data_IF_863261315480
#
_entry.id   IF_863261315480
#
_cell.length_a   1.000
_cell.length_b   1.000
_cell.length_c   1.000
_cell.angle_alpha   90.00
_cell.angle_beta   90.00
_cell.angle_gamma   90.00
#
_symmetry.space_group_name_H-M   'P 1'
#
loop_
_entity.id
_entity.type
_entity.pdbx_description
1 polymer ?
#
# COMPACT_ATOMS: atom_id res chain seq x y z
N UNK A 1 5.74 18.03 -3.93
CA UNK A 1 6.04 17.84 -4.94
C UNK A 1 6.03 16.39 -5.05
N UNK A 2 5.73 15.54 -5.76
CA UNK A 2 5.82 13.61 -5.80
C UNK A 2 6.48 13.31 -7.27
N UNK A 3 7.03 11.94 -6.54
CA UNK A 3 7.94 11.28 -7.88
C UNK A 3 7.42 10.94 -9.16
N UNK A 4 6.10 10.51 -8.76
CA UNK A 4 5.46 10.24 -10.04
C UNK A 4 5.07 11.35 -11.22
N UNK A 5 4.59 12.60 -10.47
CA UNK A 5 4.12 13.95 -11.00
C UNK A 5 5.63 14.07 -11.74
N UNK A 6 6.79 14.09 -11.32
CA UNK A 6 7.97 14.45 -11.47
C UNK A 6 8.15 13.83 -12.82
N UNK A 7 7.79 12.32 -12.86
CA UNK A 7 8.65 11.54 -13.45
C UNK A 7 7.33 11.65 -15.38
N UNK A 8 6.57 11.55 -14.96
CA UNK A 8 5.11 11.52 -15.30
C UNK A 8 5.36 13.02 -16.36
N UNK A 9 5.99 14.01 -16.31
CA UNK A 9 6.38 15.27 -16.39
C UNK A 9 7.10 15.43 -17.28
N UNK A 10 8.62 14.55 -17.01
CA UNK A 10 9.48 14.64 -18.18
C UNK A 10 8.84 13.27 -18.93
N UNK A 11 8.36 12.31 -19.21
CA UNK A 11 8.04 11.88 -20.07
C UNK A 11 6.83 12.44 -20.92
N UNK A 12 6.05 13.29 -20.72
CA UNK A 12 5.05 14.43 -21.60
C UNK A 12 6.40 15.18 -22.23
N UNK A 13 7.12 15.94 -21.43
CA UNK A 13 8.30 16.81 -22.00
C UNK A 13 8.78 15.91 -23.24
N UNK A 14 9.32 14.83 -23.32
CA UNK A 14 10.14 14.06 -24.25
C UNK A 14 9.27 13.86 -25.14
N UNK A 15 8.07 13.40 -24.75
CA UNK A 15 6.57 13.21 -26.40
C UNK A 15 6.39 14.54 -27.02
N UNK A 16 6.42 15.64 -25.85
CA UNK A 16 5.84 17.01 -27.04
C UNK A 16 7.17 17.07 -27.74
N UNK A 17 8.16 17.25 -27.73
CA UNK A 17 10.08 17.61 -28.43
C UNK A 17 9.91 16.30 -29.58
N UNK A 18 9.13 15.27 -29.36
CA UNK A 18 9.44 13.51 -30.14
C UNK A 18 10.88 13.50 -30.17
N UNK A 19 11.23 13.36 -29.05
CA UNK A 19 12.77 12.63 -28.92
C UNK A 19 13.34 13.15 -27.71
N UNK A 20 14.59 12.11 -27.53
CA UNK A 20 15.09 11.99 -25.73
C UNK A 20 16.25 13.04 -26.18
N UNK A 21 16.71 14.34 -25.07
CA UNK A 21 18.00 14.68 -25.38
C UNK A 21 19.19 13.88 -25.00
N UNK A 22 20.44 13.85 -24.94
CA UNK A 22 21.35 13.11 -24.43
C UNK A 22 21.63 13.44 -22.99
N UNK A 23 21.34 14.71 -22.47
CA UNK A 23 21.46 15.45 -21.10
C UNK A 23 20.04 16.08 -20.40
N UNK A 24 19.86 15.62 -19.24
CA UNK A 24 18.66 16.15 -18.47
C UNK A 24 19.52 16.83 -17.56
N UNK A 25 19.43 17.94 -17.08
CA UNK A 25 19.72 19.11 -16.10
C UNK A 25 18.80 19.61 -15.01
N UNK A 26 18.18 18.33 -14.57
CA UNK A 26 16.95 18.84 -13.54
C UNK A 26 17.57 19.57 -12.16
N UNK A 27 16.87 20.67 -11.46
CA UNK A 27 17.25 20.83 -10.30
C UNK A 27 17.57 20.17 -9.04
N UNK A 28 18.07 20.45 -8.32
CA UNK A 28 18.79 19.60 -7.36
C UNK A 28 17.80 19.46 -6.19
N UNK A 29 16.29 18.09 -6.68
CA UNK A 29 15.43 18.24 -5.81
C UNK A 29 15.41 16.69 -5.36
N UNK A 30 15.70 16.59 -3.84
CA UNK A 30 15.85 15.39 -2.64
C UNK A 30 15.39 14.26 -3.11
N UNK A 31 13.86 14.37 -3.46
CA UNK A 31 13.24 13.06 -4.19
C UNK A 31 13.46 12.28 -4.86
N UNK A 32 14.28 13.50 -6.00
CA UNK A 32 14.64 12.67 -7.16
C UNK A 32 15.81 12.43 -7.44
N UNK A 33 16.67 13.46 -6.61
CA UNK A 33 18.08 12.85 -6.41
C UNK A 33 18.63 12.90 -5.07
N UNK A 34 18.61 11.86 -4.92
CA UNK A 34 19.28 11.54 -2.88
C UNK A 34 20.34 11.76 -2.47
N UNK A 35 21.45 11.97 -3.49
CA UNK A 35 23.01 12.51 -3.34
C UNK A 35 23.03 13.46 -4.76
N UNK A 36 23.49 14.85 -4.53
CA UNK A 36 24.03 15.59 -5.38
C UNK A 36 25.12 15.08 -5.60
N UNK A 37 26.11 14.67 -6.15
CA UNK A 37 27.69 14.43 -6.30
C UNK A 37 27.87 14.92 -8.43
N UNK A 38 29.00 15.61 -8.65
CA UNK A 38 29.35 16.21 -9.85
C UNK A 38 29.66 14.86 -11.07
N UNK A 39 30.31 14.13 -9.79
CA UNK A 39 31.20 12.81 -10.53
C UNK A 39 30.62 11.59 -10.08
N UNK A 40 29.57 11.37 -9.37
CA UNK A 40 28.29 10.10 -8.74
C UNK A 40 27.16 10.67 -8.23
N UNK A 41 26.18 11.20 -9.56
CA UNK A 41 25.30 11.53 -8.43
C UNK A 41 24.56 10.27 -8.47
N UNK A 42 23.83 10.26 -7.11
CA UNK A 42 22.76 8.74 -6.80
C UNK A 42 21.87 9.52 -6.99
N UNK A 43 20.86 9.03 -7.87
CA UNK A 43 19.48 9.33 -8.01
C UNK A 43 18.50 8.53 -7.04
N UNK A 44 17.21 8.99 -7.50
CA UNK A 44 16.22 8.06 -7.37
C UNK A 44 15.76 6.90 -8.38
N UNK A 45 16.09 5.38 -7.41
CA UNK A 45 16.15 4.44 -8.46
C UNK A 45 15.01 4.43 -9.39
N UNK A 46 13.93 4.94 -9.56
CA UNK A 46 12.99 5.16 -10.74
C UNK A 46 13.44 6.28 -11.58
N UNK A 47 14.12 7.27 -10.86
CA UNK A 47 14.75 8.52 -11.96
C UNK A 47 15.77 7.73 -12.90
N UNK A 48 16.72 7.06 -12.14
CA UNK A 48 17.66 6.43 -13.17
C UNK A 48 17.15 5.35 -14.12
N UNK A 49 15.97 4.61 -13.39
CA UNK A 49 15.81 3.85 -15.08
C UNK A 49 14.68 4.30 -15.80
N UNK A 50 13.75 5.56 -15.45
CA UNK A 50 13.98 6.24 -16.49
C UNK A 50 14.93 7.18 -17.09
N UNK A 51 15.75 7.26 -16.51
CA UNK A 51 17.22 8.31 -17.53
C UNK A 51 17.54 7.12 -18.72
N UNK A 52 17.95 5.56 -17.64
CA UNK A 52 18.51 4.38 -18.69
C UNK A 52 17.54 4.46 -19.85
N UNK A 53 16.02 4.23 -19.60
CA UNK A 53 15.07 3.78 -20.46
C UNK A 53 14.87 4.65 -21.65
N UNK A 54 15.31 6.33 -21.42
CA UNK A 54 15.34 7.29 -22.89
C UNK A 54 17.19 7.57 -23.21
N UNK A 55 17.61 6.53 -22.91
CA UNK A 55 19.06 6.85 -23.03
C UNK A 55 19.93 8.09 -22.85
N UNK A 56 19.00 9.17 -21.78
CA UNK A 56 19.41 9.89 -21.30
C UNK A 56 20.50 9.99 -20.09
N UNK A 57 21.28 10.99 -20.22
CA UNK A 57 21.90 11.30 -18.73
C UNK A 57 21.76 12.34 -17.75
N UNK A 58 21.37 12.13 -16.37
CA UNK A 58 20.63 13.04 -15.72
C UNK A 58 21.88 13.94 -15.06
N UNK A 59 22.05 14.65 -15.43
CA UNK A 59 23.23 16.09 -14.65
C UNK A 59 22.49 16.91 -13.93
N UNK A 60 22.44 16.73 -12.31
CA UNK A 60 21.26 17.85 -11.54
C UNK A 60 22.17 18.96 -11.50
N UNK A 61 21.62 19.67 -11.65
CA UNK A 61 22.41 21.32 -11.22
C UNK A 61 23.00 21.25 -10.02
N UNK A 62 23.89 21.98 -9.72
CA UNK A 62 24.64 22.18 -8.52
C UNK A 62 24.03 22.93 -7.37
N UNK A 63 24.11 22.18 -6.25
CA UNK A 63 23.49 23.26 -4.81
C UNK A 63 24.20 24.70 -4.94
N UNK A 64 23.50 25.76 -4.97
CA UNK A 64 23.52 27.33 -5.17
C UNK A 64 24.37 27.83 -5.90
N UNK A 65 24.64 26.91 -7.47
CA UNK A 65 25.19 27.11 -8.57
C UNK A 65 24.21 27.77 -9.95
N UNK A 66 23.61 29.16 -9.39
CA UNK A 66 22.48 29.65 -10.11
C UNK A 66 22.78 29.06 -12.27
N UNK A 67 23.97 29.60 -12.23
CA UNK A 67 24.65 29.00 -13.40
C UNK A 67 24.30 27.82 -14.60
N UNK A 68 24.18 27.00 -13.50
CA UNK A 68 24.12 25.89 -14.33
C UNK A 68 22.61 25.85 -14.49
N UNK A 69 21.54 26.16 -14.64
CA UNK A 69 20.48 26.20 -14.90
C UNK A 69 19.81 27.66 -14.95
N UNK A 70 20.48 28.38 -15.50
CA UNK A 70 20.25 30.36 -15.71
C UNK A 70 19.09 30.21 -16.83
N UNK A 71 19.37 29.33 -17.68
CA UNK A 71 18.09 29.56 -19.11
C UNK A 71 17.00 28.90 -18.68
N UNK A 72 17.23 27.67 -17.41
CA UNK A 72 15.64 27.13 -17.26
C UNK A 72 15.03 28.62 -16.30
N UNK A 73 15.63 29.13 -15.61
CA UNK A 73 14.68 30.00 -14.52
C UNK A 73 13.97 31.56 -15.66
N UNK A 74 14.42 31.75 -16.65
CA UNK A 74 14.93 32.74 -17.52
C UNK A 74 13.24 31.90 -18.49
N UNK A 75 12.78 30.86 -18.88
CA UNK A 75 12.35 29.83 -19.98
C UNK A 75 11.05 29.90 -18.53
N UNK A 76 10.73 29.50 -17.40
CA UNK A 76 9.58 29.26 -16.30
C UNK A 76 9.15 30.85 -16.21
N UNK A 77 9.82 32.05 -16.27
CA UNK A 77 9.45 33.19 -16.00
C UNK A 77 8.46 33.81 -17.79
N UNK A 78 9.14 33.43 -18.47
CA UNK A 78 8.56 33.46 -19.66
C UNK A 78 7.43 32.70 -19.76
N UNK A 79 7.35 31.27 -19.39
CA UNK A 79 5.95 30.64 -19.68
C UNK A 79 5.10 31.21 -18.46
N UNK A 80 5.52 31.53 -17.32
CA UNK A 80 4.75 32.14 -16.32
C UNK A 80 3.99 33.68 -16.92
N UNK A 81 4.54 34.45 -17.49
CA UNK A 81 4.40 35.49 -18.22
C UNK A 81 3.18 35.30 -19.50
N UNK A 82 4.08 34.36 -20.10
CA UNK A 82 2.71 34.54 -21.34
C UNK A 82 1.90 33.42 -21.33
N UNK A 83 1.54 32.79 -20.17
CA UNK A 83 0.98 31.07 -20.45
C UNK A 83 -0.12 31.90 -19.15
N UNK A 84 0.62 31.61 -18.41
CA UNK A 84 -0.18 31.26 -16.50
C UNK A 84 -0.94 32.76 -16.15
N UNK A 85 -0.08 34.08 -16.75
CA UNK A 85 -0.76 35.50 -16.34
C UNK A 85 -1.62 35.86 -17.41
N UNK A 86 -1.56 35.45 -18.93
CA UNK A 86 -2.76 35.37 -19.36
C UNK A 86 -4.33 34.53 -19.33
N UNK A 87 -4.10 33.62 -18.85
CA UNK A 87 -4.98 32.85 -18.24
C UNK A 87 -5.64 33.26 -16.73
N UNK A 88 -4.87 34.30 -16.48
CA UNK A 88 -5.34 34.38 -14.54
C UNK A 88 -7.22 34.98 -14.49
N UNK A 89 -7.50 35.32 -15.72
CA UNK A 89 -8.64 35.90 -15.61
C UNK A 89 -10.00 35.25 -16.41
N UNK A 90 -9.57 34.33 -17.00
CA UNK A 90 -10.35 32.69 -17.17
C UNK A 90 -10.84 31.86 -16.37
N UNK A 91 -12.04 31.95 -16.04
CA UNK A 91 -12.56 30.38 -14.98
C UNK A 91 -12.78 28.81 -16.42
N UNK A 92 -12.53 27.79 -15.61
CA UNK A 92 -12.40 26.84 -16.17
C UNK A 92 -12.94 26.11 -15.04
N UNK A 93 -13.76 25.03 -16.17
CA UNK A 93 -15.07 24.38 -16.12
C UNK A 93 -14.23 22.64 -16.07
N UNK A 94 -13.02 22.37 -16.13
CA UNK A 94 -12.50 21.26 -16.67
C UNK A 94 -10.84 21.21 -16.53
N UNK A 95 -10.27 20.12 -16.28
CA UNK A 95 -8.85 20.29 -16.72
C UNK A 95 -8.74 19.78 -18.11
N UNK A 96 -9.10 19.23 -19.05
CA UNK A 96 -9.07 19.01 -20.37
C UNK A 96 -9.25 20.72 -20.98
N UNK A 97 -10.13 21.40 -21.01
CA UNK A 97 -10.62 22.82 -21.51
C UNK A 97 -9.21 23.47 -20.38
N UNK A 98 -8.85 23.31 -19.45
CA UNK A 98 -7.44 24.46 -18.83
C UNK A 98 -6.04 23.73 -20.13
N UNK A 99 -5.68 22.71 -19.89
CA UNK A 99 -4.74 22.31 -21.00
C UNK A 99 -5.23 22.45 -22.56
N UNK A 100 -6.45 22.70 -23.15
CA UNK A 100 -6.34 22.88 -24.44
C UNK A 100 -5.72 24.70 -24.20
N UNK A 101 -6.79 25.58 -23.29
CA UNK A 101 -6.25 26.97 -23.53
C UNK A 101 -4.74 26.90 -23.03
N UNK A 102 -3.90 26.10 -22.40
CA UNK A 102 -2.35 25.84 -22.40
C UNK A 102 -1.87 25.52 -23.57
N UNK A 103 -2.08 24.88 -24.14
CA UNK A 103 -1.52 24.35 -25.42
C UNK A 103 -1.78 25.15 -26.91
N UNK A 104 -3.03 26.37 -27.12
CA UNK A 104 -2.87 27.44 -27.48
C UNK A 104 -2.16 28.38 -27.17
N UNK A 105 -1.76 28.85 -26.41
CA UNK A 105 -0.98 29.92 -25.66
C UNK A 105 0.60 29.03 -26.16
N UNK A 106 0.90 27.98 -25.37
CA UNK A 106 2.10 27.62 -25.78
C UNK A 106 2.81 27.37 -27.60
N UNK A 107 1.72 27.24 -28.64
CA UNK A 107 1.90 27.30 -29.69
C UNK A 107 2.04 28.40 -30.28
N UNK A 108 1.72 29.83 -29.61
CA UNK A 108 1.15 30.81 -30.02
C UNK A 108 2.81 31.72 -29.17
N UNK A 109 3.11 31.18 -28.23
CA UNK A 109 4.56 31.96 -27.63
C UNK A 109 5.73 31.10 -28.32
N UNK A 110 5.73 29.88 -28.92
CA UNK A 110 6.90 29.14 -29.40
C UNK A 110 6.75 29.57 -31.45
N UNK A 111 5.60 30.16 -31.57
CA UNK A 111 6.03 30.96 -32.63
C UNK A 111 6.11 32.31 -32.67
N UNK A 112 6.17 32.96 -31.68
CA UNK A 112 6.37 34.17 -31.79
C UNK A 112 8.17 34.69 -31.75
N UNK A 113 7.67 35.44 -32.64
CA UNK A 113 9.88 35.87 -33.22
C UNK A 113 10.66 36.37 -31.75
N UNK A 114 11.77 36.65 -31.75
CA UNK A 114 12.53 37.37 -30.87
C UNK A 114 12.66 38.78 -31.20
N UNK A 115 12.91 39.09 -30.16
CA UNK A 115 13.01 40.86 -29.95
C UNK A 115 14.49 41.36 -30.78
N UNK A 116 15.41 40.38 -31.02
CA UNK A 116 16.52 40.79 -31.45
C UNK A 116 16.87 39.82 -32.77
N UNK A 117 16.65 38.78 -32.52
CA UNK A 117 16.87 37.81 -34.03
C UNK A 117 15.67 37.22 -34.89
N UNK A 118 15.71 37.51 -36.01
CA UNK A 118 14.47 37.18 -37.09
C UNK A 118 14.20 35.81 -36.83
N UNK A 119 13.72 34.98 -35.70
CA UNK A 119 13.65 33.57 -35.74
C UNK A 119 13.18 33.30 -34.87
N UNK A 120 12.04 32.33 -34.52
CA UNK A 120 11.09 31.80 -33.27
C UNK A 120 11.22 30.96 -32.72
N UNK A 121 11.10 30.61 -31.32
CA UNK A 121 11.79 29.62 -30.93
C UNK A 121 11.22 28.01 -31.29
N UNK A 122 10.50 28.19 -32.28
CA UNK A 122 9.81 26.33 -32.86
C UNK A 122 10.99 26.63 -34.07
N UNK A 123 11.45 27.56 -34.72
CA UNK A 123 12.16 27.65 -35.43
C UNK A 123 13.54 26.91 -35.11
N UNK A 124 13.83 27.61 -34.36
CA UNK A 124 15.34 26.94 -33.62
C UNK A 124 15.48 25.58 -33.03
N UNK A 125 14.10 25.21 -32.44
CA UNK A 125 14.21 23.91 -32.02
C UNK A 125 13.96 22.66 -33.56
N UNK A 126 13.51 22.74 -34.47
CA UNK A 126 13.25 22.19 -35.70
C UNK A 126 14.67 22.69 -36.44
N UNK A 127 15.44 23.40 -36.40
CA UNK A 127 16.96 23.47 -36.84
C UNK A 127 17.50 22.98 -36.38
N UNK A 128 18.21 23.07 -34.61
CA UNK A 128 18.92 22.71 -33.98
C UNK A 128 19.19 21.76 -33.33
N UNK A 129 17.82 21.51 -32.33
CA UNK A 129 17.30 20.54 -31.70
C UNK A 129 16.76 19.60 -32.01
N UNK A 130 15.68 19.20 -32.55
CA UNK A 130 15.15 18.03 -33.00
C UNK A 130 16.40 17.55 -33.93
N UNK A 131 17.13 17.48 -34.63
CA UNK A 131 17.76 17.15 -35.25
C UNK A 131 19.06 15.91 -34.64
N UNK A 132 19.33 16.72 -33.55
CA UNK A 132 20.46 16.43 -32.11
C UNK A 132 19.43 15.17 -30.95
N UNK A 133 18.10 15.10 -31.41
CA UNK A 133 17.62 14.15 -30.41
C UNK A 133 17.78 12.93 -30.71
N UNK A 134 17.36 12.13 -29.69
CA UNK A 134 17.67 10.68 -30.00
C UNK A 134 16.10 9.91 -29.95
N UNK A 135 15.64 9.26 -30.93
CA UNK A 135 14.75 8.43 -30.87
C UNK A 135 13.85 8.03 -29.95
N UNK A 136 12.44 8.47 -29.49
CA UNK A 136 11.92 7.54 -28.72
C UNK A 136 11.55 6.41 -28.63
N UNK A 137 11.29 5.18 -27.72
CA UNK A 137 10.90 3.77 -27.40
C UNK A 137 9.00 4.05 -27.94
N UNK A 138 8.70 2.78 -28.84
CA UNK A 138 7.70 2.80 -28.99
C UNK A 138 6.52 3.18 -27.97
N UNK A 139 6.74 2.54 -26.58
CA UNK A 139 5.80 2.59 -25.59
C UNK A 139 6.46 4.00 -24.10
N UNK A 140 5.74 4.84 -23.69
CA UNK A 140 6.42 5.25 -22.74
C UNK A 140 6.55 3.97 -21.67
N UNK A 141 7.62 4.91 -20.54
CA UNK A 141 8.03 4.77 -19.98
C UNK A 141 6.89 4.79 -18.57
N UNK A 142 6.95 3.28 -17.96
CA UNK A 142 5.70 3.02 -16.81
C UNK A 142 6.79 3.39 -15.80
N UNK A 143 5.56 4.22 -15.07
CA UNK A 143 5.79 4.67 -13.78
C UNK A 143 6.25 3.24 -12.74
N UNK A 144 7.15 3.06 -11.92
CA UNK A 144 7.30 2.64 -10.71
C UNK A 144 7.83 2.96 -9.49
N UNK A 145 7.33 2.45 -8.44
CA UNK A 145 7.97 3.21 -7.33
C UNK A 145 8.11 1.79 -6.68
N UNK A 146 10.20 2.14 -5.63
CA UNK A 146 10.58 1.15 -4.91
C UNK A 146 10.70 1.31 -3.46
N UNK A 147 9.92 0.09 -3.01
CA UNK A 147 9.95 0.08 -1.32
C UNK A 147 10.39 -1.05 -1.16
N UNK A 148 11.30 -0.92 0.28
CA UNK A 148 12.06 -2.08 0.99
C UNK A 148 11.13 -2.04 2.01
N UNK A 149 11.30 -3.69 1.98
CA UNK A 149 10.23 -4.50 3.14
C UNK A 149 11.03 -5.60 3.35
N UNK A 150 10.70 -5.96 4.81
CA UNK A 150 11.11 -7.39 5.31
C UNK A 150 9.52 -8.45 5.63
N UNK A 151 10.26 -9.51 5.41
CA UNK A 151 9.14 -10.58 5.09
C UNK A 151 9.09 -11.03 6.27
N UNK A 152 7.60 -11.11 6.78
CA UNK A 152 6.82 -11.60 8.01
C UNK A 152 7.09 -13.15 7.82
N UNK A 153 6.67 -13.42 9.03
CA UNK A 153 6.62 -14.95 9.57
C UNK A 153 5.63 -15.74 8.85
N UNK A 154 4.34 -14.73 8.56
CA UNK A 154 3.78 -15.35 7.73
C UNK A 154 4.13 -15.18 6.40
N UNK A 155 4.77 -15.30 5.58
CA UNK A 155 5.74 -14.86 4.21
C UNK A 155 4.83 -14.22 3.58
N UNK A 156 4.62 -13.12 3.88
CA UNK A 156 4.17 -11.74 3.49
C UNK A 156 5.22 -10.51 3.40
N UNK A 157 4.71 -9.77 2.48
CA UNK A 157 5.45 -8.26 2.43
C UNK A 157 4.21 -7.34 2.42
N UNK A 158 4.60 -6.19 3.22
CA UNK A 158 3.59 -5.50 3.52
C UNK A 158 3.60 -3.66 2.04
N UNK A 159 2.85 -3.82 1.38
CA UNK A 159 2.73 -3.12 0.15
C UNK A 159 1.76 -2.20 0.04
N UNK A 160 1.99 -0.92 0.62
CA UNK A 160 0.50 -0.04 0.43
C UNK A 160 -0.58 -0.30 1.79
N UNK A 161 -0.08 -0.76 2.62
CA UNK A 161 -1.21 -1.56 3.56
C UNK A 161 -1.90 -3.01 3.28
N UNK A 162 -1.46 -3.25 1.81
CA UNK A 162 -1.57 -4.46 1.70
C UNK A 162 -0.99 -6.07 1.43
N UNK A 163 -1.04 -7.12 1.73
CA UNK A 163 0.24 -7.36 1.93
C UNK A 163 0.18 -9.07 0.97
N UNK A 164 1.31 -9.17 0.19
CA UNK A 164 1.61 -10.15 -0.89
C UNK A 164 2.71 -10.91 -0.79
N UNK A 165 2.09 -12.35 -0.78
CA UNK A 165 2.54 -13.36 -0.13
C UNK A 165 4.06 -13.53 -0.99
N UNK A 166 5.04 -13.88 -0.35
CA UNK A 166 6.64 -14.60 -1.34
C UNK A 166 6.79 -15.79 -0.92
N UNK A 167 7.82 -16.82 -1.65
CA UNK A 167 7.81 -17.99 -1.28
C UNK A 167 8.15 -18.12 0.29
N UNK A 168 8.03 -18.96 0.98
CA UNK A 168 8.29 -19.43 2.55
C UNK A 168 9.88 -19.68 2.69
N UNK A 169 10.85 -19.76 2.00
CA UNK A 169 12.23 -19.67 2.16
C UNK A 169 12.89 -18.37 2.55
N UNK A 170 11.97 -17.72 2.43
CA UNK A 170 12.33 -16.16 2.03
C UNK A 170 11.94 -15.15 3.34
N UNK A 171 11.38 -16.01 4.49
CA UNK A 171 10.97 -15.08 5.63
C UNK A 171 11.87 -14.75 6.37
N UNK A 172 11.71 -13.82 7.14
CA UNK A 172 12.47 -12.75 7.74
C UNK A 172 13.75 -12.06 6.64
N UNK A 173 14.04 -12.33 5.88
CA UNK A 173 15.02 -11.70 4.69
C UNK A 173 13.91 -9.98 4.00
N UNK A 174 14.87 -9.63 4.00
CA UNK A 174 14.74 -8.17 3.71
C UNK A 174 14.63 -8.39 1.54
N UNK A 175 13.26 -7.36 1.34
CA UNK A 175 13.04 -7.54 -0.03
C UNK A 175 12.86 -5.92 -0.40
N UNK A 176 13.08 -6.52 -2.10
CA UNK A 176 12.48 -5.04 -3.00
C UNK A 176 11.19 -5.02 -3.21
N UNK A 177 9.96 -4.38 -3.32
CA UNK A 177 8.80 -4.11 -4.13
C UNK A 177 9.13 -3.00 -5.38
N UNK A 178 8.50 -3.01 -6.11
CA UNK A 178 8.91 -2.24 -7.11
C UNK A 178 7.17 -2.35 -7.44
N UNK A 179 6.51 -1.23 -7.10
CA UNK A 179 5.08 -0.78 -7.30
C UNK A 179 4.72 0.04 -8.53
N UNK A 180 4.36 -1.24 -9.21
CA UNK A 180 3.65 -0.70 -10.79
C UNK A 180 2.08 0.09 -10.67
N UNK A 181 1.58 0.50 -11.50
CA UNK A 181 0.33 1.18 -11.72
C UNK A 181 -0.95 -0.58 -11.66
N UNK A 182 -0.57 -1.83 -11.91
CA UNK A 182 -1.35 -2.60 -12.13
C UNK A 182 -0.80 -4.13 -11.89
N UNK A 183 0.60 -3.83 -11.24
CA UNK A 183 1.39 -4.96 -10.44
C UNK A 183 2.35 -4.66 -9.71
N UNK A 184 2.69 -5.18 -8.58
CA UNK A 184 4.27 -5.46 -7.67
C UNK A 184 4.81 -6.79 -7.80
N UNK A 185 5.79 -6.32 -7.93
CA UNK A 185 7.20 -7.40 -8.19
C UNK A 185 7.82 -7.13 -6.80
N UNK A 186 8.01 -8.67 -6.40
CA UNK A 186 9.06 -8.77 -5.76
C UNK A 186 10.48 -8.90 -5.52
N UNK A 187 11.76 -8.51 -5.39
CA UNK A 187 12.76 -8.61 -5.87
C UNK A 187 13.82 -8.66 -4.50
N UNK A 188 14.41 -9.91 -4.28
CA UNK A 188 15.63 -10.33 -3.58
C UNK A 188 17.01 -10.00 -3.92
N UNK A 189 17.90 -9.08 -4.24
CA UNK A 189 19.64 -8.89 -4.65
C UNK A 189 18.49 -8.55 -5.70
N UNK A 190 18.49 -7.82 -6.57
CA UNK A 190 18.21 -7.85 -8.00
C UNK A 190 17.58 -8.81 -8.75
N UNK A 191 17.43 -10.00 -8.18
CA UNK A 191 16.24 -11.07 -8.73
C UNK A 191 14.83 -10.66 -8.38
N UNK A 192 14.25 -11.23 -9.71
CA UNK A 192 12.77 -11.23 -9.18
C UNK A 192 11.99 -12.18 -8.16
N UNK A 193 11.42 -12.29 -7.51
CA UNK A 193 11.30 -13.34 -6.96
C UNK A 193 9.46 -14.12 -7.39
N UNK A 194 8.43 -13.09 -7.04
CA UNK A 194 7.43 -13.16 -7.72
C UNK A 194 6.40 -11.99 -8.19
N UNK A 195 5.64 -11.78 -8.87
CA UNK A 195 5.15 -10.90 -9.78
C UNK A 195 3.12 -10.80 -9.34
N UNK A 196 2.78 -10.12 -8.47
CA UNK A 196 1.19 -10.21 -8.39
C UNK A 196 0.37 -8.87 -9.03
N UNK A 197 -0.52 -9.27 -9.31
CA UNK A 197 -1.82 -7.93 -9.65
C UNK A 197 -2.07 -7.40 -8.31
N UNK A 198 -1.73 -5.96 -8.02
CA UNK A 198 -2.05 -5.02 -7.44
C UNK A 198 -3.18 -5.00 -7.03
N UNK A 199 -3.33 -5.19 -5.95
CA UNK A 199 -4.49 -4.58 -5.23
C UNK A 199 -4.63 -3.08 -4.54
N UNK A 200 -5.70 -2.84 -4.05
CA UNK A 200 -5.43 -1.39 -3.33
C UNK A 200 -6.74 -1.63 -1.94
N UNK A 201 -6.76 -2.89 -1.71
CA UNK A 201 -7.27 -2.73 -0.75
C UNK A 201 -6.67 -3.20 0.88
N UNK A 202 -6.54 -2.09 1.54
CA UNK A 202 -6.29 -2.39 2.88
C UNK A 202 -6.03 -3.09 3.91
N UNK A 203 -5.31 -3.78 4.44
CA UNK A 203 -5.68 -4.87 5.68
C UNK A 203 -5.73 -6.33 4.84
N UNK A 204 -5.74 -6.66 3.54
CA UNK A 204 -6.12 -7.79 3.11
C UNK A 204 -5.24 -8.56 2.13
N UNK A 205 -5.31 -10.11 2.15
CA UNK A 205 -3.65 -10.30 1.48
C UNK A 205 -4.06 -10.76 -0.11
N UNK A 206 -2.85 -11.18 -0.38
CA UNK A 206 -3.15 -11.75 -1.90
C UNK A 206 -2.24 -12.57 -1.98
N UNK A 207 -2.10 -14.45 -1.84
CA UNK A 207 -1.69 -15.26 -1.60
C UNK A 207 -1.78 -16.15 -2.40
N UNK A 208 -0.31 -17.09 -3.54
CA UNK A 208 -0.43 -17.40 -3.90
C UNK A 208 0.22 -18.91 -3.07
N UNK A 209 -0.66 -19.88 -3.18
CA UNK A 209 -0.73 -21.53 -2.68
C UNK A 209 0.97 -22.13 -2.95
N UNK A 210 1.50 -21.45 -3.85
CA UNK A 210 2.78 -22.48 -4.26
C UNK A 210 3.90 -21.33 -3.19
N UNK A 211 3.22 -20.35 -2.08
CA UNK A 211 4.55 -19.39 -1.63
C UNK A 211 4.57 -20.40 -0.02
N UNK A 212 3.31 -21.05 0.01
CA UNK A 212 2.94 -21.58 1.22
C UNK A 212 4.22 -22.88 1.72
N UNK A 213 4.65 -22.77 2.63
CA UNK A 213 5.57 -24.26 2.79
C UNK A 213 4.52 -25.43 2.81
N UNK A 214 5.16 -26.58 2.26
CA UNK A 214 4.49 -28.14 1.81
C UNK A 214 3.64 -28.30 3.40
N UNK A 215 3.76 -28.45 4.48
CA UNK A 215 3.36 -28.43 5.53
C UNK A 215 2.08 -27.07 5.23
N UNK A 216 2.01 -26.66 5.43
CA UNK A 216 0.71 -25.21 4.94
C UNK A 216 0.32 -25.69 3.79
N UNK A 217 0.70 -25.95 2.36
CA UNK A 217 0.13 -26.49 1.66
C UNK A 217 -0.82 -27.73 1.66
N UNK A 218 -0.27 -28.88 2.21
CA UNK A 218 -1.07 -29.94 2.57
C UNK A 218 -2.13 -29.64 4.06
N UNK A 219 -2.06 -28.77 4.69
CA UNK A 219 -2.91 -28.30 5.53
C UNK A 219 -3.65 -27.28 4.49
N UNK A 220 -4.50 -27.42 3.58
CA UNK A 220 -5.88 -26.98 3.50
C UNK A 220 -6.79 -26.83 4.84
N UNK A 221 -6.54 -25.89 5.54
CA UNK A 221 -6.87 -25.75 7.23
C UNK A 221 -8.44 -25.34 6.74
N UNK A 222 -8.99 -26.27 6.59
CA UNK A 222 -10.62 -26.14 7.10
C UNK A 222 -10.84 -25.96 8.41
N UNK A 223 -12.07 -25.45 8.83
CA UNK A 223 -12.51 -24.94 9.90
C UNK A 223 -12.73 -26.15 11.08
N UNK A 224 -13.24 -27.58 9.86
CA UNK A 224 -13.67 -28.25 10.73
C UNK A 224 -12.39 -29.23 11.08
N UNK A 225 -11.01 -29.38 10.38
CA UNK A 225 -9.44 -30.04 10.65
C UNK A 225 -9.49 -29.24 11.93
N UNK A 226 -9.74 -27.85 12.29
CA UNK A 226 -9.37 -27.22 13.58
C UNK A 226 -10.09 -27.54 14.29
N UNK A 227 -10.92 -27.75 14.78
CA UNK A 227 -12.41 -28.23 15.31
C UNK A 227 -12.15 -29.95 15.70
N UNK A 228 -11.48 -30.57 14.53
CA UNK A 228 -11.02 -32.12 14.88
C UNK A 228 -9.89 -31.83 16.12
N UNK A 229 -9.07 -31.09 15.89
CA UNK A 229 -7.60 -31.37 17.01
C UNK A 229 -8.19 -30.68 17.63
N UNK A 230 -9.43 -29.78 18.09
CA UNK A 230 -9.96 -29.57 19.73
C UNK A 230 -10.54 -30.87 20.05
N UNK A 231 -10.98 -31.50 19.24
CA UNK A 231 -11.77 -32.84 20.24
C UNK A 231 -10.83 -33.91 20.56
N UNK A 232 -9.45 -33.83 19.68
CA UNK A 232 -8.24 -34.79 20.52
C UNK A 232 -7.92 -34.09 21.70
N UNK A 233 -8.16 -32.90 22.11
CA UNK A 233 -8.20 -32.71 23.33
C UNK A 233 -9.23 -32.86 23.99
N UNK A 234 -10.81 -32.18 23.63
CA UNK A 234 -12.00 -32.64 23.96
C UNK A 234 -12.92 -32.00 23.55
N UNK A 235 -14.01 -32.78 23.93
CA UNK A 235 -15.51 -32.00 23.56
C UNK A 235 -15.29 -30.28 23.39
N UNK A 236 -15.50 -29.56 24.76
CA UNK A 236 -15.11 -28.22 25.27
C UNK A 236 -14.22 -27.55 24.40
N UNK A 237 -13.10 -28.05 24.50
CA UNK A 237 -11.99 -27.36 23.55
C UNK A 237 -12.22 -27.43 21.96
N UNK A 238 -13.33 -28.30 21.21
CA UNK A 238 -13.91 -28.28 19.57
C UNK A 238 -15.01 -27.15 19.73
N UNK A 239 -15.68 -27.04 20.70
CA UNK A 239 -16.34 -26.15 21.24
C UNK A 239 -16.20 -24.29 21.14
N UNK A 240 -15.01 -24.11 21.92
CA UNK A 240 -14.28 -23.06 22.11
C UNK A 240 -14.25 -22.49 20.42
N UNK A 241 -13.10 -23.68 20.17
CA UNK A 241 -12.57 -22.89 18.58
C UNK A 241 -13.67 -22.77 17.47
N UNK A 242 -14.64 -23.65 18.10
CA UNK A 242 -15.73 -23.39 16.92
C UNK A 242 -16.41 -22.06 16.81
N UNK A 243 -16.72 -21.53 18.43
CA UNK A 243 -17.26 -20.41 18.58
C UNK A 243 -16.04 -19.53 17.87
N UNK A 244 -14.58 -19.47 18.29
CA UNK A 244 -13.87 -18.15 18.09
C UNK A 244 -13.49 -18.67 16.40
N UNK A 245 -13.91 -19.19 15.62
CA UNK A 245 -13.93 -19.11 14.02
C UNK A 245 -14.87 -18.63 13.57
N UNK A 246 -16.60 -18.73 14.33
CA UNK A 246 -17.21 -17.83 14.24
C UNK A 246 -17.45 -16.15 14.65
N UNK A 247 -16.91 -16.14 15.40
CA UNK A 247 -16.49 -14.93 15.53
C UNK A 247 -15.97 -13.75 14.66
N UNK A 248 -15.60 -14.50 13.57
CA UNK A 248 -14.59 -13.94 12.54
C UNK A 248 -15.19 -13.68 11.43
N UNK A 249 -15.61 -12.54 10.64
CA UNK A 249 -16.53 -13.08 8.90
C UNK A 249 -15.74 -13.80 7.94
N UNK A 250 -14.46 -14.16 8.36
CA UNK A 250 -13.58 -15.13 7.79
C UNK A 250 -12.97 -16.05 8.79
N UNK A 251 -13.31 -17.43 8.47
CA UNK A 251 -12.24 -18.27 9.36
C UNK A 251 -10.73 -18.20 9.48
N UNK A 252 -10.24 -17.77 8.53
CA UNK A 252 -8.82 -17.87 8.27
C UNK A 252 -8.88 -16.60 9.17
N UNK A 253 -8.80 -16.06 9.59
CA UNK A 253 -8.51 -14.84 10.31
C UNK A 253 -8.42 -15.39 11.65
N UNK A 254 -9.30 -16.15 12.44
CA UNK A 254 -9.51 -16.84 13.55
C UNK A 254 -8.24 -17.60 14.05
N UNK A 255 -7.72 -18.46 12.78
CA UNK A 255 -6.64 -19.78 13.00
C UNK A 255 -5.84 -19.60 13.71
N UNK A 256 -4.68 -18.09 13.63
CA UNK A 256 -3.96 -17.87 14.90
C UNK A 256 -4.07 -18.01 15.79
N UNK A 257 -5.73 -17.43 16.40
CA UNK A 257 -6.40 -18.15 18.12
C UNK A 257 -6.87 -19.24 18.11
N UNK A 258 -6.86 -19.81 16.99
CA UNK A 258 -7.38 -21.36 17.89
C UNK A 258 -6.00 -21.59 17.81
N UNK A 259 -5.02 -21.72 17.27
CA UNK A 259 -3.38 -22.31 17.23
C UNK A 259 -3.13 -22.18 18.72
N UNK A 260 -3.26 -20.77 18.62
CA UNK A 260 -2.75 -20.03 20.10
C UNK A 260 -3.38 -21.42 21.65
N UNK A 261 -4.92 -21.30 21.38
CA UNK A 261 -5.54 -22.03 22.19
C UNK A 261 -4.99 -23.42 22.32
N UNK A 262 -4.65 -24.39 21.10
CA UNK A 262 -4.18 -25.64 21.29
C UNK A 262 -2.73 -26.07 22.02
N UNK A 263 -2.10 -24.50 21.65
CA UNK A 263 -0.41 -25.16 22.23
C UNK A 263 -0.69 -24.38 23.92
N UNK A 264 -1.41 -24.18 24.11
CA UNK A 264 -1.98 -24.04 25.85
C UNK A 264 -1.86 -25.03 26.57
N UNK A 265 -2.29 -26.08 25.60
CA UNK A 265 -2.23 -27.66 26.30
C UNK A 265 -0.52 -28.29 26.24
N UNK A 266 0.37 -27.77 25.11
CA UNK A 266 1.79 -28.35 25.30
C UNK A 266 1.83 -27.70 27.15
N UNK A 267 1.97 -26.77 27.11
CA UNK A 267 2.12 -25.81 28.32
C UNK A 267 1.48 -26.30 29.33
N UNK A 268 0.63 -26.41 29.48
CA UNK A 268 -0.40 -26.62 30.80
C UNK A 268 -1.04 -28.11 31.30
N UNK A 269 -0.71 -28.89 29.97
CA UNK A 269 -1.46 -30.18 29.84
C UNK A 269 -2.51 -30.20 28.90
N UNK A 270 -3.35 -31.54 28.21
CA UNK A 270 -4.45 -31.39 28.02
C UNK A 270 -5.90 -31.71 28.62
N UNK A 271 -5.42 -32.25 29.94
CA UNK A 271 -6.52 -32.39 30.90
C UNK A 271 -6.87 -30.79 31.03
N UNK A 272 -5.64 -29.69 31.97
CA UNK A 272 -6.44 -28.61 32.07
C UNK A 272 -6.98 -27.99 30.82
N UNK A 273 -6.36 -27.72 29.84
CA UNK A 273 -6.62 -26.92 28.71
C UNK A 273 -8.25 -27.81 28.48
N UNK A 274 -8.74 -28.65 28.55
CA UNK A 274 -10.29 -28.77 28.57
C UNK A 274 -11.01 -28.60 29.51
N UNK A 275 -10.60 -28.53 30.85
CA UNK A 275 -11.51 -27.94 31.97
C UNK A 275 -11.64 -26.75 31.56
N UNK A 276 -10.40 -25.70 31.19
CA UNK A 276 -10.16 -24.06 30.91
C UNK A 276 -11.39 -23.69 29.56
N UNK A 277 -11.65 -24.36 28.28
CA UNK A 277 -12.39 -24.76 27.88
C UNK A 277 -13.80 -24.57 28.16
N UNK A 278 -13.69 -25.73 29.34
CA UNK A 278 -15.54 -25.68 29.58
C UNK A 278 -15.57 -24.49 30.31
N UNK A 279 -15.02 -24.09 31.16
CA UNK A 279 -14.91 -22.92 32.21
C UNK A 279 -15.30 -21.79 31.17
N UNK A 280 -14.36 -21.29 29.77
CA UNK A 280 -14.61 -20.44 29.14
C UNK A 280 -15.83 -20.21 28.34
N UNK A 281 -16.54 -22.03 27.86
CA UNK A 281 -17.57 -21.92 27.33
C UNK A 281 -18.85 -20.87 28.62
N UNK A 282 -18.79 -22.17 29.83
CA UNK A 282 -19.79 -21.36 31.04
C UNK A 282 -20.05 -19.75 30.79
N UNK A 283 -18.82 -19.22 30.90
CA UNK A 283 -18.43 -17.90 31.30
C UNK A 283 -18.81 -17.17 29.83
N UNK A 284 -19.21 -17.77 28.58
CA UNK A 284 -19.45 -17.14 27.45
C UNK A 284 -18.13 -16.54 26.67
N UNK A 285 -17.35 -16.36 27.57
CA UNK A 285 -15.63 -15.85 26.90
C UNK A 285 -15.05 -16.77 25.83
N UNK A 286 -15.39 -16.94 25.02
CA UNK A 286 -14.32 -17.90 24.20
C UNK A 286 -13.36 -17.13 23.09
N UNK A 287 -12.03 -17.00 23.71
CA UNK A 287 -11.34 -16.46 23.13
C UNK A 287 -9.87 -16.71 23.58
N UNK A 288 -8.54 -16.75 23.12
CA UNK A 288 -7.58 -16.94 23.40
C UNK A 288 -7.13 -16.53 24.66
N UNK A 289 -7.50 -15.36 24.58
CA UNK A 289 -6.64 -14.56 26.10
C UNK A 289 -7.62 -14.68 27.49
N UNK A 290 -8.85 -15.27 26.60
CA UNK A 290 -9.38 -16.18 28.31
C UNK A 290 -8.98 -17.33 28.48
N UNK A 291 -9.03 -18.27 27.88
CA UNK A 291 -8.36 -19.21 27.78
C UNK A 291 -7.38 -19.21 28.53
N UNK A 292 -6.25 -18.32 28.03
CA UNK A 292 -5.15 -18.38 28.81
C UNK A 292 -5.13 -18.04 30.21
N UNK A 293 -6.41 -16.99 30.06
CA UNK A 293 -6.48 -16.26 32.01
C UNK A 293 -6.64 -17.35 32.90
N UNK A 294 -8.12 -17.83 32.26
CA UNK A 294 -8.18 -19.13 32.97
C UNK A 294 -7.24 -20.41 33.72
N UNK A 295 -6.54 -20.49 32.37
CA UNK A 295 -5.16 -21.55 33.28
C UNK A 295 -3.91 -20.78 33.40
N UNK A 296 -3.64 -19.27 33.92
CA UNK A 296 -2.93 -18.93 34.48
C UNK A 296 -3.51 -18.58 35.79
N UNK A 297 -4.37 -18.35 35.73
CA UNK A 297 -5.15 -18.24 37.12
C UNK A 297 -5.56 -19.11 38.01
N UNK A 298 -5.27 -20.42 37.51
CA UNK A 298 -5.84 -21.51 37.97
C UNK A 298 -7.24 -21.90 38.15
N UNK A 299 -7.76 -21.35 37.68
CA UNK A 299 -9.67 -21.32 37.66
C UNK A 299 -10.03 -22.52 37.16
N UNK A 300 -9.21 -23.35 36.16
CA UNK A 300 -9.31 -24.60 35.68
C UNK A 300 -9.54 -25.67 36.56
N UNK A 301 -9.32 -25.41 38.04
CA UNK A 301 -9.26 -26.17 38.96
C UNK A 301 -10.16 -25.96 40.22
N UNK A 302 -10.78 -24.94 39.90
CA UNK A 302 -11.74 -24.72 40.88
C UNK A 302 -13.38 -25.32 40.51
N UNK A 303 -14.42 -25.83 41.39
CA UNK A 303 -15.92 -26.21 41.01
C UNK A 303 -16.50 -24.94 39.76
N UNK A 304 -16.81 -25.03 39.26
CA UNK A 304 -17.96 -24.27 37.79
C UNK A 304 -18.85 -23.89 39.32
N UNK A 305 -19.16 -23.13 39.91
CA UNK A 305 -20.40 -22.81 40.35
C UNK A 305 -21.60 -22.55 39.28
N UNK A 306 -22.58 -23.72 39.45
CA UNK A 306 -23.77 -23.43 38.66
C UNK A 306 -24.34 -22.33 38.60
N UNK A 307 -24.31 -21.29 37.70
CA UNK A 307 -25.24 -20.38 37.47
C UNK A 307 -26.76 -21.31 38.39
N UNK A 308 -27.11 -20.30 38.83
CA UNK A 308 -28.38 -20.89 39.10
C UNK A 308 -29.49 -20.23 38.23
N UNK A 309 -30.46 -21.23 37.10
CA UNK A 309 -31.42 -20.30 36.71
C UNK A 309 -32.23 -20.02 37.94
N UNK A 310 -31.96 -18.70 38.44
CA UNK A 310 -33.26 -18.04 38.97
C UNK A 310 -34.25 -17.77 38.19
N UNK A 311 -35.93 -18.21 38.88
CA UNK A 311 -37.01 -17.71 37.56
C UNK A 311 -37.05 -16.28 39.00
N UNK A 312 -36.77 -15.30 38.33
CA UNK A 312 -36.64 -14.05 38.61
C UNK A 312 -37.47 -12.81 37.98
N UNK A 313 -38.59 -13.10 36.46
CA UNK A 313 -39.22 -12.23 36.22
C UNK A 313 -40.71 -12.82 36.81
N UNK A 314 -41.00 -12.70 37.62
CA UNK A 314 -43.02 -12.44 37.29
C UNK A 314 -43.17 -11.90 39.06
N UNK A 315 -42.33 -11.53 39.06
CA UNK A 315 -42.43 -10.29 40.68
C UNK A 315 -42.85 -8.91 39.75
N UNK A 316 -44.16 -8.80 39.28
CA UNK A 316 -44.81 -7.07 39.17
C UNK A 316 -43.94 -6.27 40.19
N UNK A 317 -43.20 -5.41 40.48
CA UNK A 317 -42.90 -4.41 41.16
C UNK A 317 -43.96 -3.39 41.21
N UNK A 318 -44.82 -2.64 41.98
CA UNK A 318 -45.62 -1.31 41.87
C UNK A 318 -45.24 -0.24 41.58
N UNK A 319 -43.52 -0.45 41.55
CA UNK A 319 -43.02 0.77 40.93
C UNK A 319 -42.33 1.10 39.52
N UNK A 320 -42.92 0.30 38.66
CA UNK A 320 -42.59 0.14 37.05
C UNK A 320 -43.50 0.79 37.10
N UNK A 321 -43.60 2.26 36.00
CA UNK A 321 -44.56 3.26 35.07
C UNK A 321 -44.08 2.53 34.03
N UNK A 322 -45.56 2.34 33.11
CA UNK A 322 -45.26 1.74 31.98
C UNK A 322 -45.16 2.88 31.13
N UNK A 323 -45.23 2.93 30.15
CA UNK A 323 -45.03 3.04 28.49
C UNK A 323 -46.40 4.58 28.31
N UNK A 324 -47.54 3.96 28.88
CA UNK A 324 -48.98 4.84 28.57
C UNK A 324 -48.93 6.00 30.00
N UNK A 325 -47.70 6.24 30.38
CA UNK A 325 -47.41 7.61 30.80
C UNK A 325 -46.94 8.68 30.04
N UNK A 326 -46.58 8.21 29.10
CA UNK A 326 -46.01 9.50 27.87
C UNK A 326 -46.79 9.78 26.93
N UNK A 327 -48.04 9.32 26.49
CA UNK A 327 -48.74 9.43 25.92
C UNK A 327 -50.00 10.56 25.97
N UNK A 328 -49.39 11.53 27.26
CA UNK A 328 -50.23 12.53 26.78
C UNK A 328 -49.94 14.01 27.00
N UNK A 329 -49.93 14.32 25.99
CA UNK A 329 -49.14 16.09 25.70
C UNK A 329 -48.96 16.03 24.61
N UNK A 330 -49.92 16.54 23.70
CA UNK A 330 -49.92 17.05 22.74
C UNK A 330 -51.49 17.26 22.32
N UNK A 331 -52.10 18.28 22.57
CA UNK A 331 -53.62 18.74 21.93
C UNK A 331 -53.38 20.05 22.90
#
# INVERSE_FOLDING_TARGET
>A
RDLAAWIGSHTRALEFFGGAPTVVTPDNWKTAVKTACFYEPELNRTYAEWAQYYHTAVVPARPRKPRDKAKAEVGVLIAERWIVAALRHRTFFSCAELNQAIWELLTGLNQRKFRKVDTTRARLFEEIDRPALKPLPAEPFRFAEWKTGRVNIDYHVEVDGHYYSVPFHYIHDVVEARIGETTVEIFRAGRRLVTHVRSFLKGKHTTLAEHRPPCHQALEWTADRMIERGRLVGPATAAVLEKILESRPHPELAYRSCLGVLRLGQRHSTERLEAASRRALALNACSYQSVKSILTTGLDRQPLEASPNSPAHDAVHANVRGSSYYDKGVN
#
